data_IF_200321171610
#
_entry.id   IF_200321171610
#
_cell.length_a   1.000
_cell.length_b   1.000
_cell.length_c   1.000
_cell.angle_alpha   90.00
_cell.angle_beta   90.00
_cell.angle_gamma   90.00
#
_symmetry.space_group_name_H-M   'P 1'
#
loop_
_entity.id
_entity.type
_entity.pdbx_description
1 polymer ?
#
# COMPACT_ATOMS: atom_id res chain seq x y z
N UNK A 1 14.12 -4.94 -16.26
CA UNK A 1 14.51 -4.79 -14.90
C UNK A 1 14.09 -4.09 -13.90
N UNK A 2 14.29 -4.98 -12.77
CA UNK A 2 13.65 -5.14 -11.51
C UNK A 2 14.42 -4.06 -10.87
N UNK A 3 13.55 -2.84 -9.97
CA UNK A 3 14.76 -2.03 -8.89
C UNK A 3 13.88 -2.11 -7.85
N UNK A 4 14.84 -2.84 -6.97
CA UNK A 4 14.63 -2.98 -5.43
C UNK A 4 14.75 -1.28 -5.00
N UNK A 5 13.31 -0.63 -3.81
CA UNK A 5 13.34 0.43 -3.05
C UNK A 5 13.24 -0.21 -1.96
N UNK A 6 13.76 0.00 -1.35
CA UNK A 6 13.84 0.32 0.62
C UNK A 6 12.19 1.24 0.94
N UNK A 7 11.49 0.94 0.82
CA UNK A 7 10.36 1.79 1.55
C UNK A 7 9.23 0.83 1.62
N UNK A 8 8.38 0.70 2.54
CA UNK A 8 6.85 -0.09 2.63
C UNK A 8 5.85 0.87 2.17
N UNK A 9 6.03 1.92 2.42
CA UNK A 9 4.66 2.24 1.84
C UNK A 9 5.12 2.86 0.51
N UNK A 10 4.40 2.55 -0.77
CA UNK A 10 4.63 2.63 -2.12
C UNK A 10 3.34 3.65 -2.77
N UNK A 11 3.83 4.75 -3.41
CA UNK A 11 2.54 5.11 -4.53
C UNK A 11 2.57 5.21 -5.50
N UNK A 12 1.29 4.58 -5.97
CA UNK A 12 0.31 4.56 -7.03
C UNK A 12 0.82 5.70 -7.81
N UNK A 13 0.94 5.46 -9.25
CA UNK A 13 1.20 6.32 -10.77
C UNK A 13 0.29 5.90 -11.15
N UNK A 14 -0.30 6.61 -12.29
CA UNK A 14 -0.61 6.14 -13.25
C UNK A 14 -1.61 5.15 -13.21
N UNK A 15 -1.50 3.83 -13.83
CA UNK A 15 -2.17 2.54 -13.86
C UNK A 15 -1.59 1.93 -13.69
N UNK A 16 -1.29 1.07 -12.45
CA UNK A 16 -0.71 0.18 -11.89
C UNK A 16 -0.58 -0.98 -11.53
N UNK A 17 -0.21 -1.94 -12.00
CA UNK A 17 -0.21 -3.61 -11.72
C UNK A 17 0.61 -3.93 -10.30
N UNK A 18 0.20 -4.16 -9.58
CA UNK A 18 0.69 -4.78 -8.32
C UNK A 18 0.51 -6.30 -8.04
N UNK A 19 1.28 -6.85 -7.74
CA UNK A 19 1.55 -8.41 -7.82
C UNK A 19 2.14 -8.71 -6.01
N UNK A 20 1.69 -9.69 -5.55
CA UNK A 20 2.45 -10.03 -4.01
C UNK A 20 3.66 -10.69 -4.30
N UNK A 21 4.39 -10.73 -3.96
CA UNK A 21 5.79 -11.15 -3.85
C UNK A 21 6.20 -12.50 -3.82
N UNK A 22 5.48 -13.21 -3.03
CA UNK A 22 5.20 -14.48 -2.29
C UNK A 22 4.81 -15.27 -2.84
N UNK A 23 3.40 -15.32 -3.90
CA UNK A 23 3.44 -15.93 -5.28
C UNK A 23 4.30 -15.63 -6.28
N UNK A 24 4.61 -14.83 -6.25
CA UNK A 24 5.93 -15.01 -7.69
C UNK A 24 7.17 -15.87 -7.61
N UNK A 25 7.23 -15.69 -6.28
CA UNK A 25 8.32 -16.69 -6.00
C UNK A 25 7.91 -17.93 -5.66
N UNK A 26 6.66 -18.53 -5.05
CA UNK A 26 5.93 -19.80 -4.78
C UNK A 26 5.60 -19.99 -6.89
N UNK A 27 5.01 -19.07 -7.74
CA UNK A 27 5.29 -19.58 -9.24
C UNK A 27 6.25 -19.90 -10.00
N UNK A 28 7.77 -18.80 -9.72
CA UNK A 28 8.06 -19.06 -10.65
C UNK A 28 10.09 -18.99 -9.81
N UNK A 29 9.85 -18.98 -9.05
CA UNK A 29 11.00 -19.16 -7.80
C UNK A 29 11.78 -18.23 -7.35
N UNK A 30 12.14 -17.19 -8.47
CA UNK A 30 12.34 -15.62 -7.73
C UNK A 30 12.22 -14.85 -8.42
N UNK A 31 12.15 -13.46 -7.92
CA UNK A 31 11.59 -12.55 -8.83
C UNK A 31 12.56 -11.69 -10.26
N UNK A 32 14.13 -12.82 -9.65
CA UNK A 32 14.60 -12.65 -10.77
C UNK A 32 14.55 -13.35 -11.96
N UNK A 33 13.84 -14.39 -11.80
CA UNK A 33 13.65 -15.52 -12.81
C UNK A 33 11.90 -15.12 -13.18
N UNK A 34 11.33 -14.29 -12.77
CA UNK A 34 9.99 -14.27 -13.41
C UNK A 34 10.56 -12.49 -14.45
N UNK A 35 11.13 -11.65 -13.75
CA UNK A 35 11.26 -10.69 -14.77
C UNK A 35 12.64 -11.13 -16.03
N UNK A 36 13.21 -11.99 -16.05
CA UNK A 36 14.09 -12.84 -17.49
C UNK A 36 13.08 -13.28 -18.07
N UNK A 37 12.63 -13.70 -17.86
CA UNK A 37 11.52 -15.47 -18.49
C UNK A 37 10.44 -13.96 -18.97
N UNK A 38 10.07 -13.06 -18.56
CA UNK A 38 8.66 -12.72 -19.44
C UNK A 38 8.86 -11.45 -19.40
N UNK A 39 10.26 -10.75 -19.59
CA UNK A 39 10.48 -9.38 -19.72
C UNK A 39 9.83 -8.42 -18.78
N UNK A 40 9.80 -8.82 -17.42
CA UNK A 40 8.94 -8.09 -17.02
C UNK A 40 9.77 -7.05 -16.42
N UNK A 41 9.43 -5.44 -16.27
CA UNK A 41 10.27 -4.53 -15.18
C UNK A 41 9.11 -3.57 -14.56
N UNK A 42 9.79 -3.52 -13.33
CA UNK A 42 9.29 -2.78 -12.41
C UNK A 42 10.03 -2.43 -10.84
N UNK A 43 9.40 -2.07 -10.14
CA UNK A 43 9.61 -1.75 -8.87
C UNK A 43 9.13 -3.14 -7.79
N UNK A 44 10.01 -3.12 -6.81
CA UNK A 44 9.74 -4.04 -5.39
C UNK A 44 10.41 -3.87 -4.27
N UNK A 45 9.60 -3.82 -2.94
CA UNK A 45 10.04 -3.70 -1.83
C UNK A 45 10.49 -4.87 -1.41
N UNK A 46 10.42 -6.41 -1.88
CA UNK A 46 10.38 -7.91 -2.01
C UNK A 46 9.09 -8.09 -0.98
N UNK A 47 8.01 -7.16 -1.12
CA UNK A 47 6.87 -8.13 -0.35
C UNK A 47 5.68 -7.55 -1.88
N UNK A 48 6.10 -6.74 -2.46
CA UNK A 48 5.40 -6.02 -3.27
C UNK A 48 5.84 -5.60 -4.86
N UNK A 49 5.32 -6.26 -5.95
CA UNK A 49 6.39 -5.79 -6.94
C UNK A 49 4.88 -5.26 -7.80
N UNK A 50 5.57 -4.19 -8.57
CA UNK A 50 4.69 -3.16 -9.23
C UNK A 50 5.40 -2.79 -10.87
N UNK A 51 4.65 -2.50 -11.75
CA UNK A 51 4.91 -1.70 -13.03
C UNK A 51 3.33 -0.96 -12.89
N UNK A 52 4.05 0.78 -13.55
CA UNK A 52 2.76 0.70 -14.37
C UNK A 52 2.80 1.33 -15.43
N UNK A 53 1.91 1.65 -16.03
CA UNK A 53 1.77 2.49 -17.16
C UNK A 53 1.11 3.99 -17.56
N UNK A 54 1.46 5.14 -17.85
CA UNK A 54 0.66 5.91 -18.77
C UNK A 54 -0.70 5.71 -19.71
N UNK A 55 -1.43 5.22 -19.24
CA UNK A 55 -2.32 4.37 -20.04
C UNK A 55 -3.86 3.93 -19.27
N UNK A 56 -5.01 4.63 -19.65
CA UNK A 56 -6.13 4.19 -18.87
C UNK A 56 -7.35 3.83 -20.42
N UNK A 57 -7.81 2.28 -20.41
CA UNK A 57 -7.45 1.54 -19.62
C UNK A 57 -5.99 1.03 -20.04
N UNK A 58 -5.39 -0.12 -18.93
CA UNK A 58 -4.06 -0.38 -19.01
C UNK A 58 -3.61 -2.07 -19.70
N UNK A 59 -3.68 -1.48 -21.18
CA UNK A 59 -4.16 -2.63 -21.98
C UNK A 59 -3.21 -3.44 -22.13
N UNK A 60 -1.18 -3.15 -21.99
CA UNK A 60 -0.22 -4.12 -22.31
C UNK A 60 -0.48 -4.80 -20.36
N UNK A 61 -0.88 -4.30 -19.42
CA UNK A 61 -0.76 -4.42 -17.99
C UNK A 61 -1.73 -5.48 -17.79
N UNK A 62 -2.98 -5.21 -18.72
CA UNK A 62 -4.16 -6.68 -19.17
C UNK A 62 -3.76 -7.38 -19.44
N UNK A 63 -3.00 -7.18 -20.45
CA UNK A 63 -2.30 -8.40 -21.60
C UNK A 63 -1.44 -9.16 -21.01
N UNK A 64 -0.28 -8.78 -20.51
CA UNK A 64 0.70 -9.38 -19.66
C UNK A 64 -0.08 -10.39 -18.39
N UNK A 65 -1.19 -9.69 -17.78
CA UNK A 65 -1.84 -10.77 -16.74
C UNK A 65 -2.98 -11.84 -17.41
N UNK A 66 -3.25 -11.45 -18.45
CA UNK A 66 -4.23 -12.67 -18.89
C UNK A 66 -2.78 -13.52 -19.61
N UNK A 67 -1.79 -13.44 -20.30
CA UNK A 67 -0.48 -14.66 -20.81
C UNK A 67 0.43 -15.05 -19.98
N UNK A 68 0.41 -14.05 -18.48
CA UNK A 68 1.63 -14.57 -17.77
C UNK A 68 1.15 -14.61 -16.27
N UNK A 69 0.17 -14.40 -15.40
CA UNK A 69 -0.38 -13.86 -14.46
C UNK A 69 -1.83 -14.90 -14.47
N UNK A 70 -2.69 -14.59 -15.09
CA UNK A 70 -3.33 -15.85 -15.25
C UNK A 70 -3.28 -17.00 -16.02
N UNK A 71 -2.45 -17.27 -17.21
CA UNK A 71 -1.73 -18.50 -17.48
C UNK A 71 -1.59 -19.46 -16.64
N UNK A 72 -0.44 -19.03 -15.82
CA UNK A 72 0.15 -19.29 -14.30
C UNK A 72 -0.75 -19.33 -13.04
N UNK A 73 -1.81 -19.54 -12.97
CA UNK A 73 -2.93 -19.65 -11.88
C UNK A 73 -2.94 -18.60 -10.69
N UNK A 74 -2.76 -17.67 -11.52
CA UNK A 74 -2.59 -16.39 -10.32
C UNK A 74 -4.05 -15.50 -10.43
N UNK A 75 -4.33 -15.00 -9.42
CA UNK A 75 -5.60 -14.52 -9.17
C UNK A 75 -6.08 -13.41 -8.79
N UNK A 76 -6.85 -12.48 -9.30
CA UNK A 76 -7.24 -11.32 -9.20
C UNK A 76 -7.56 -10.76 -7.97
N UNK A 77 -7.40 -10.38 -7.16
CA UNK A 77 -7.43 -9.46 -5.63
C UNK A 77 -6.78 -10.30 -4.39
N UNK A 78 -6.39 -11.44 -4.87
CA UNK A 78 -5.39 -12.62 -4.17
C UNK A 78 -3.77 -12.33 -4.25
N UNK A 79 -3.48 -12.64 -5.81
CA UNK A 79 -2.19 -12.26 -5.87
C UNK A 79 -1.12 -11.54 -6.62
N UNK A 80 -2.45 -10.58 -7.63
CA UNK A 80 -2.75 -8.91 -8.07
C UNK A 80 -3.47 -8.00 -7.99
N UNK A 81 -3.35 -6.97 -8.63
CA UNK A 81 -4.34 -6.22 -8.20
C UNK A 81 -4.07 -4.92 -9.17
N UNK A 82 -5.12 -4.58 -10.22
CA UNK A 82 -4.77 -3.15 -11.10
C UNK A 82 -5.27 -2.23 -9.98
N UNK A 83 -4.58 -0.92 -10.28
CA UNK A 83 -4.92 0.11 -9.35
C UNK A 83 -4.73 1.02 -9.74
N UNK A 84 -5.80 2.10 -10.30
CA UNK A 84 -5.56 3.50 -10.94
C UNK A 84 -5.60 4.39 -10.16
N UNK A 85 -4.42 5.46 -10.24
CA UNK A 85 -4.03 6.68 -9.64
C UNK A 85 -5.67 7.43 -9.58
N UNK A 86 -5.97 7.57 -8.80
CA UNK A 86 -6.87 8.76 -8.46
C UNK A 86 -6.50 9.97 -8.04
N UNK A 87 -7.00 11.30 -8.97
CA UNK A 87 -6.89 12.54 -8.85
C UNK A 87 -7.01 12.85 -7.24
N UNK A 88 -6.37 13.80 -6.61
CA UNK A 88 -6.63 14.32 -4.83
C UNK A 88 -7.26 15.69 -4.95
N UNK A 89 -6.85 16.46 -6.14
CA UNK A 89 -7.15 17.66 -6.45
C UNK A 89 -7.90 17.63 -7.61
N UNK A 90 -9.34 18.50 -7.54
CA UNK A 90 -10.10 19.00 -9.09
C UNK A 90 -9.65 20.00 -9.41
N UNK A 91 -10.24 20.31 -10.66
CA UNK A 91 -10.19 21.46 -11.24
C UNK A 91 -10.20 23.36 -9.91
N UNK A 92 -9.73 23.92 -9.81
CA UNK A 92 -9.55 25.10 -8.68
C UNK A 92 -9.96 24.33 -7.07
N UNK A 93 -8.82 23.31 -7.17
CA UNK A 93 -8.48 22.94 -5.42
C UNK A 93 -9.67 22.58 -4.95
N UNK A 94 -10.51 21.74 -5.49
CA UNK A 94 -11.57 20.96 -4.35
C UNK A 94 -10.88 19.81 -4.24
N UNK A 95 -11.08 19.44 -3.48
CA UNK A 95 -10.66 18.48 -2.64
C UNK A 95 -11.75 17.38 -2.60
N UNK A 96 -11.30 16.08 -3.30
CA UNK A 96 -12.41 15.02 -3.63
C UNK A 96 -12.56 14.21 -2.63
N UNK A 97 -13.81 13.77 -2.31
CA UNK A 97 -14.57 13.02 -1.51
C UNK A 97 -13.78 12.16 -0.51
N UNK A 98 -12.75 11.49 -1.14
CA UNK A 98 -12.17 9.94 -1.18
C UNK A 98 -11.14 10.16 -0.02
N UNK A 99 -10.39 10.97 0.30
CA UNK A 99 -8.96 11.70 0.80
C UNK A 99 -9.84 10.97 2.28
N UNK A 100 -8.59 10.57 2.96
CA UNK A 100 -8.69 9.89 3.91
C UNK A 100 -9.02 8.58 3.96
N UNK A 101 -9.80 7.92 3.08
CA UNK A 101 -10.17 6.65 3.14
C UNK A 101 -9.24 5.64 1.95
N UNK A 102 -9.47 4.42 2.55
CA UNK A 102 -8.89 3.63 1.68
C UNK A 102 -9.25 3.45 0.16
N UNK A 103 -7.86 3.31 -0.73
CA UNK A 103 -8.34 2.91 -2.09
C UNK A 103 -9.39 1.86 -2.29
N UNK A 104 -10.71 2.28 -3.29
CA UNK A 104 -11.86 1.66 -3.11
C UNK A 104 -11.16 0.47 -4.11
N UNK A 105 -10.09 0.23 -4.65
CA UNK A 105 -9.65 -1.15 -5.55
C UNK A 105 -9.29 -2.10 -4.42
N UNK A 106 -8.42 -1.85 -3.21
CA UNK A 106 -7.68 -2.58 -2.12
C UNK A 106 -9.22 -2.96 -1.29
N UNK A 107 -10.28 -2.77 -1.68
CA UNK A 107 -11.76 -2.74 0.05
C UNK A 107 -11.64 -3.44 0.17
N UNK A 108 -11.71 -5.06 -0.69
CA UNK A 108 -11.79 -6.40 -0.59
C UNK A 108 -10.30 -6.95 -0.62
N UNK A 109 -8.92 -6.49 -0.73
CA UNK A 109 -7.75 -7.07 -0.75
C UNK A 109 -7.23 -7.04 0.89
N UNK A 110 -7.01 -8.88 1.35
CA UNK A 110 -6.25 -8.97 2.79
C UNK A 110 -4.99 -8.42 2.91
N UNK A 111 -4.45 -8.81 1.75
CA UNK A 111 -2.97 -8.74 1.97
C UNK A 111 -2.05 -7.21 1.43
N UNK A 112 -3.25 -6.20 1.20
CA UNK A 112 -2.50 -5.10 0.82
C UNK A 112 -3.38 -3.94 1.52
N UNK A 113 -3.00 -3.07 2.42
CA UNK A 113 -3.63 -1.36 2.80
C UNK A 113 -3.46 -0.46 1.77
N UNK A 114 -4.47 0.21 2.16
CA UNK A 114 -3.92 1.51 1.08
C UNK A 114 -4.74 2.98 1.98
N UNK A 115 -4.26 4.20 1.47
CA UNK A 115 -4.46 5.01 1.90
C UNK A 115 -4.89 6.30 0.51
N UNK A 116 -5.75 7.48 0.67
CA UNK A 116 -5.55 8.33 -0.33
C UNK A 116 -5.44 9.23 0.57
N UNK A 117 -4.18 10.24 0.31
CA UNK A 117 -3.77 11.40 0.92
C UNK A 117 -4.16 12.68 0.38
N UNK A 118 -3.83 13.74 0.11
CA UNK A 118 -3.86 14.61 -0.72
C UNK A 118 -2.62 14.63 -1.74
N UNK A 119 -1.53 14.32 -0.95
CA UNK A 119 -0.35 13.77 -2.27
C UNK A 119 -0.39 12.52 -2.65
N UNK A 120 -1.13 11.79 -2.77
CA UNK A 120 -1.86 10.93 -3.90
C UNK A 120 -2.07 9.64 -3.34
N UNK A 121 -1.80 8.38 -3.67
CA UNK A 121 -2.50 6.93 -3.36
C UNK A 121 -1.49 6.32 -3.38
N UNK A 122 -1.75 5.75 -1.64
CA UNK A 122 -0.15 5.11 -1.22
C UNK A 122 -0.59 3.73 -0.51
N UNK A 123 -0.46 2.80 -0.90
CA UNK A 123 -0.52 1.24 -0.55
C UNK A 123 0.83 0.68 -0.13
N UNK A 124 0.55 -0.53 1.24
CA UNK A 124 1.28 -1.17 1.63
C UNK A 124 1.25 -2.38 2.12
N UNK A 125 1.86 -3.22 2.25
CA UNK A 125 1.56 -5.03 2.82
C UNK A 125 1.28 -5.14 3.73
N UNK A 126 0.02 -5.25 4.19
CA UNK A 126 -0.39 -5.91 5.55
C UNK A 126 -0.05 -7.20 5.79
N UNK A 127 0.62 -7.32 6.95
CA UNK A 127 0.67 -8.61 7.70
C UNK A 127 -0.29 -9.41 8.25
N UNK A 128 -0.35 -10.65 7.59
CA UNK A 128 -1.73 -11.42 7.59
C UNK A 128 -1.66 -11.84 9.12
N UNK A 129 -0.33 -11.85 9.81
CA UNK A 129 -0.11 -12.17 11.03
C UNK A 129 -0.45 -11.00 12.16
N UNK A 130 -1.00 -9.71 11.84
CA UNK A 130 -1.45 -8.70 12.69
C UNK A 130 -2.79 -9.07 13.21
N UNK A 131 -3.32 -9.00 14.83
CA UNK A 131 -4.56 -8.56 14.80
C UNK A 131 -5.02 -7.66 14.41
N UNK A 132 -6.71 -7.38 14.52
CA UNK A 132 -7.26 -6.51 13.49
C UNK A 132 -6.96 -4.86 14.24
N UNK A 133 -6.59 -5.15 15.66
CA UNK A 133 -6.43 -3.89 16.79
C UNK A 133 -5.03 -3.85 16.00
N UNK A 134 -3.60 -4.41 16.00
CA UNK A 134 -2.82 -4.19 15.65
C UNK A 134 -2.88 -3.38 14.42
N UNK A 135 -3.73 -3.83 12.96
CA UNK A 135 -3.74 -3.36 11.83
C UNK A 135 -4.50 -2.21 11.72
N UNK A 136 -5.48 -1.74 12.66
CA UNK A 136 -6.04 -0.60 12.42
C UNK A 136 -4.79 0.45 13.07
N UNK A 137 -3.72 0.12 14.12
CA UNK A 137 -3.06 0.67 14.46
C UNK A 137 -1.68 1.37 13.39
N UNK A 138 -1.46 0.02 12.69
CA UNK A 138 -0.88 0.36 11.87
C UNK A 138 -0.93 1.67 10.45
N UNK A 139 -2.53 1.22 9.99
CA UNK A 139 -3.09 1.82 9.37
C UNK A 139 -2.99 3.34 9.92
N UNK A 140 -3.40 3.90 11.27
CA UNK A 140 -3.90 5.12 11.33
C UNK A 140 -2.32 5.99 11.70
N UNK A 141 -1.30 4.56 11.99
CA UNK A 141 0.32 5.20 11.89
C UNK A 141 0.53 5.75 10.55
N UNK A 142 0.77 4.99 9.24
CA UNK A 142 0.98 4.88 8.55
C UNK A 142 0.76 6.43 7.45
N UNK A 143 -0.68 6.38 7.64
CA UNK A 143 -1.38 7.61 7.32
C UNK A 143 -1.12 8.66 7.76
N UNK A 144 -0.71 8.85 9.54
CA UNK A 144 -0.14 10.14 10.08
C UNK A 144 1.21 10.15 9.41
N UNK A 145 1.93 9.68 9.52
CA UNK A 145 3.16 10.30 9.05
C UNK A 145 3.47 10.32 7.86
N UNK A 146 2.03 10.13 6.66
CA UNK A 146 1.91 10.42 5.15
C UNK A 146 1.66 12.03 5.00
N UNK A 147 1.40 12.28 6.39
CA UNK A 147 0.77 13.65 6.65
C UNK A 147 2.25 14.47 6.69
N UNK A 148 2.77 14.60 7.83
CA UNK A 148 4.25 14.74 8.22
C UNK A 148 4.94 15.27 6.96
N UNK A 149 4.89 15.42 5.95
CA UNK A 149 5.67 15.75 4.44
C UNK A 149 6.73 14.95 4.48
N UNK A 150 7.03 14.11 4.16
CA UNK A 150 7.91 13.12 4.58
C UNK A 150 8.66 12.69 3.01
N UNK A 151 8.91 13.74 2.30
CA UNK A 151 9.36 13.82 0.91
C UNK A 151 11.02 12.81 1.09
N UNK A 152 11.15 13.30 2.41
CA UNK A 152 12.51 13.34 2.43
C UNK A 152 13.57 11.64 3.92
N UNK A 153 11.90 11.03 4.24
CA UNK A 153 12.62 9.80 4.94
C UNK A 153 11.81 8.54 4.14
N UNK A 154 12.65 7.69 4.29
CA UNK A 154 12.35 6.18 3.43
C UNK A 154 11.68 5.56 4.75
N UNK A 155 10.33 6.39 5.41
CA UNK A 155 9.90 5.51 5.94
C UNK A 155 9.27 3.93 5.96
N UNK A 156 10.49 3.08 6.66
CA UNK A 156 10.09 1.91 6.94
C UNK A 156 8.80 1.51 8.65
N UNK A 157 8.29 2.38 8.65
CA UNK A 157 7.71 2.42 10.23
C UNK A 157 7.80 1.17 10.85
N UNK A 158 7.75 0.79 11.70
CA UNK A 158 7.59 -0.59 12.80
C UNK A 158 7.38 -0.24 14.17
N UNK A 159 5.73 -0.81 14.33
CA UNK A 159 5.06 -0.42 15.70
C UNK A 159 5.90 -1.28 16.58
N UNK A 160 6.58 -1.52 17.55
CA UNK A 160 7.82 -1.40 18.01
C UNK A 160 6.63 -2.37 19.98
N UNK A 161 5.91 -1.77 20.52
CA UNK A 161 4.76 -1.83 21.33
C UNK A 161 3.91 -0.86 21.33
N UNK A 162 2.73 -1.24 21.75
CA UNK A 162 1.41 -0.53 22.09
C UNK A 162 1.36 -0.46 23.60
N UNK A 163 1.45 0.46 24.56
CA UNK A 163 1.04 1.15 26.20
C UNK A 163 -0.60 1.24 25.71
N UNK A 164 -0.94 1.54 27.29
CA UNK A 164 -2.63 2.31 27.53
C UNK A 164 -2.19 3.89 26.87
N UNK A 165 -1.39 4.47 26.45
CA UNK A 165 -1.25 5.83 26.60
C UNK A 165 -0.28 5.70 25.05
N UNK A 166 0.08 5.60 24.29
CA UNK A 166 1.20 5.44 23.43
C UNK A 166 1.22 4.58 22.42
N UNK A 167 1.26 4.40 21.03
CA UNK A 167 1.65 3.85 20.06
C UNK A 167 3.28 4.06 20.10
N UNK A 168 4.26 3.07 20.24
CA UNK A 168 6.13 3.07 19.93
C UNK A 168 6.35 2.59 18.44
N UNK A 169 6.87 3.40 18.12
CA UNK A 169 7.66 2.66 16.76
C UNK A 169 9.06 2.89 16.47
N UNK A 170 9.38 2.78 15.51
CA UNK A 170 10.75 3.04 14.99
C UNK A 170 10.36 3.59 13.30
N UNK A 171 11.43 4.32 12.51
CA UNK A 171 10.95 4.55 11.55
C UNK A 171 12.11 4.22 10.25
N UNK A 172 12.37 3.72 9.26
CA UNK A 172 13.76 2.97 9.20
C UNK A 172 14.59 2.19 9.73
N UNK A 173 15.73 1.64 9.15
CA UNK A 173 16.49 0.54 9.75
C UNK A 173 17.15 1.52 11.11
N UNK A 174 16.84 2.91 11.61
CA UNK A 174 17.38 3.36 12.61
C UNK A 174 17.27 3.15 14.24
N UNK A 175 17.90 2.71 14.78
CA UNK A 175 17.89 2.67 16.45
C UNK A 175 16.91 3.79 17.37
N UNK A 176 16.18 4.79 16.71
CA UNK A 176 15.59 5.52 17.36
C UNK A 176 14.60 4.84 17.29
N UNK A 177 13.80 5.41 19.00
CA UNK A 177 12.23 5.22 19.07
C UNK A 177 11.80 6.55 19.13
N UNK A 178 10.37 6.52 18.86
CA UNK A 178 9.27 7.11 18.61
C UNK A 178 8.11 6.95 19.20
N UNK A 179 7.22 7.70 19.45
CA UNK A 179 6.27 7.90 20.18
C UNK A 179 4.81 8.70 20.35
N UNK A 180 3.67 8.31 19.86
CA UNK A 180 2.96 8.98 19.28
C UNK A 180 1.58 8.64 20.53
N UNK A 181 0.91 9.92 20.98
CA UNK A 181 -0.34 9.18 21.89
C UNK A 181 -1.10 8.78 20.80
N UNK A 182 -1.74 7.45 21.70
CA UNK A 182 -2.83 6.66 21.29
C UNK A 182 -4.30 8.04 20.87
N UNK A 183 -4.50 7.96 21.96
CA UNK A 183 -5.80 9.55 21.22
C UNK A 183 -5.24 10.48 20.00
N UNK A 184 -3.81 10.72 19.79
CA UNK A 184 -3.61 11.63 18.50
C UNK A 184 -3.89 10.60 17.16
N UNK A 185 -3.55 9.13 17.55
CA UNK A 185 -3.58 8.14 16.26
C UNK A 185 -5.42 8.18 16.43
N UNK A 186 -6.12 7.65 17.38
CA UNK A 186 -7.39 7.48 16.99
C UNK A 186 -8.76 8.74 17.36
N UNK A 187 -8.13 9.71 17.89
CA UNK A 187 -8.69 10.98 17.93
C UNK A 187 -8.91 11.65 16.66
N UNK A 188 -7.71 12.20 15.61
CA UNK A 188 -7.77 12.43 14.92
C UNK A 188 -9.05 12.29 13.64
N UNK A 189 -10.09 11.21 14.06
CA UNK A 189 -11.20 11.24 13.18
C UNK A 189 -11.97 12.51 12.82
N UNK A 190 -12.14 13.26 14.13
CA UNK A 190 -13.15 14.23 13.92
C UNK A 190 -12.24 15.76 13.09
N UNK A 191 -10.80 15.47 12.73
CA UNK A 191 -10.21 16.45 11.88
C UNK A 191 -9.79 15.62 10.26
N UNK A 192 -10.13 14.52 10.12
CA UNK A 192 -9.49 13.70 9.19
C UNK A 192 -10.63 12.66 7.81
N UNK A 193 -11.96 12.99 8.91
CA UNK A 193 -13.05 11.91 8.23
C UNK A 193 -12.90 10.42 8.96
N UNK A 194 -13.52 10.16 8.87
CA UNK A 194 -14.27 8.77 9.54
C UNK A 194 -13.61 7.30 8.97
N UNK A 195 -12.70 6.70 9.30
CA UNK A 195 -12.15 5.20 8.79
C UNK A 195 -13.44 4.25 8.62
N UNK A 196 -14.13 4.01 7.38
CA UNK A 196 -14.96 2.57 6.78
C UNK A 196 -14.65 1.52 7.54
N UNK A 197 -13.49 1.32 8.18
CA UNK A 197 -13.10 -0.37 8.46
C UNK A 197 -13.77 -0.81 9.37
N UNK A 198 -14.42 -0.46 10.40
CA UNK A 198 -15.04 -0.79 11.54
C UNK A 198 -16.49 -0.60 10.70
N UNK A 199 -16.95 -1.26 10.34
CA UNK A 199 -18.14 -1.92 9.84
C UNK A 199 -18.20 -3.44 10.88
N UNK A 200 -18.87 -2.82 12.08
CA UNK A 200 -19.40 -4.18 13.49
C UNK A 200 -20.53 -5.02 12.13
N UNK A 201 -20.05 -6.17 12.20
CA UNK A 201 -21.21 -7.00 11.87
C UNK A 201 -22.23 -6.87 13.34
N UNK A 202 -23.47 -6.47 12.95
CA UNK A 202 -24.77 -7.15 13.11
C UNK A 202 -24.99 -8.25 12.71
#
# INVERSE_FOLDING_TARGET
MITYIDQDIQKIVFSTLVIKVSTVVEKFGSIEKFSTQHNFSGVTNGNILMTAEMSSPPFRLEEFAQKVLIANGLVLQKDYLFIEELLTQGVRGEILEYINEPHPKCSEVKWLESVIISGGNYIWFSEPSLSDFERDANFRLFKNLLYCDVDKIQLNPRITHIDETYVHYTVSDSKMNYKIHRDALWYNELKYGKSSLLKTSD
#
